data_IF_882092404274
#
_entry.id   IF_882092404274
#
_cell.length_a   1.000
_cell.length_b   1.000
_cell.length_c   1.000
_cell.angle_alpha   90.00
_cell.angle_beta   90.00
_cell.angle_gamma   90.00
#
_symmetry.space_group_name_H-M   'P 1'
#
loop_
_entity.id
_entity.type
_entity.pdbx_description
1 polymer ?
#
# COMPACT_ATOMS: atom_id res chain seq x y z
N UNK A 1 -32.20 -22.24 -28.41
CA UNK A 1 -31.68 -21.33 -27.31
C UNK A 1 -31.03 -21.34 -25.99
N UNK A 2 -31.39 -23.08 -25.62
CA UNK A 2 -30.96 -23.15 -24.19
C UNK A 2 -29.55 -23.10 -24.65
N UNK A 3 -28.93 -23.76 -25.27
CA UNK A 3 -27.16 -24.49 -25.13
C UNK A 3 -26.60 -23.18 -24.88
N UNK A 4 -26.84 -21.85 -25.62
CA UNK A 4 -26.25 -20.85 -25.34
C UNK A 4 -25.93 -20.10 -24.02
N UNK A 5 -27.03 -20.36 -22.82
CA UNK A 5 -27.12 -19.62 -21.83
C UNK A 5 -26.02 -20.36 -21.10
N UNK A 6 -26.35 -21.96 -21.28
CA UNK A 6 -25.46 -22.65 -20.37
C UNK A 6 -23.60 -22.30 -20.73
N UNK A 7 -23.41 -22.41 -21.95
CA UNK A 7 -21.94 -21.35 -22.16
C UNK A 7 -21.29 -20.09 -21.45
N UNK A 8 -22.24 -19.11 -21.72
CA UNK A 8 -22.19 -18.07 -20.67
C UNK A 8 -22.41 -18.01 -19.35
N UNK A 9 -23.08 -18.57 -18.90
CA UNK A 9 -22.82 -19.28 -17.23
C UNK A 9 -21.84 -19.28 -16.71
N UNK A 10 -20.63 -20.89 -17.73
CA UNK A 10 -18.95 -21.14 -17.62
C UNK A 10 -18.34 -19.92 -17.63
N UNK A 11 -18.55 -19.16 -18.04
CA UNK A 11 -17.65 -18.35 -18.65
C UNK A 11 -17.26 -16.72 -17.71
N UNK A 12 -18.75 -16.76 -17.13
CA UNK A 12 -18.72 -15.96 -15.65
C UNK A 12 -18.53 -16.40 -14.55
N UNK A 13 -18.41 -17.74 -14.42
CA UNK A 13 -17.79 -18.06 -13.16
C UNK A 13 -16.13 -17.95 -13.37
N UNK A 14 -15.38 -18.26 -14.36
CA UNK A 14 -14.23 -17.91 -14.49
C UNK A 14 -13.84 -16.91 -14.19
N UNK A 15 -14.63 -15.89 -14.76
CA UNK A 15 -13.61 -14.39 -13.45
C UNK A 15 -13.87 -14.09 -12.34
N UNK A 16 -14.29 -15.01 -11.88
CA UNK A 16 -14.04 -14.93 -9.96
C UNK A 16 -12.80 -15.55 -9.28
N UNK A 17 -11.92 -15.13 -9.99
CA UNK A 17 -10.30 -15.77 -10.09
C UNK A 17 -9.51 -15.07 -9.13
N UNK A 18 -9.83 -13.43 -9.72
CA UNK A 18 -9.06 -12.03 -8.55
C UNK A 18 -8.65 -12.63 -7.05
N UNK A 19 -10.12 -12.75 -6.55
CA UNK A 19 -10.54 -12.70 -5.11
C UNK A 19 -9.39 -13.46 -4.22
N UNK A 20 -8.49 -14.32 -4.66
CA UNK A 20 -8.03 -14.98 -4.20
C UNK A 20 -5.89 -14.77 -3.88
N UNK A 21 -5.88 -13.75 -4.36
CA UNK A 21 -4.53 -13.55 -4.48
C UNK A 21 -4.32 -12.78 -3.84
N UNK A 22 -2.97 -13.45 -3.06
CA UNK A 22 -2.23 -12.77 -1.67
C UNK A 22 -1.12 -11.54 -2.54
N UNK A 23 -0.93 -10.19 -1.85
CA UNK A 23 0.09 -9.60 -2.35
C UNK A 23 1.29 -9.93 -0.96
N UNK A 24 2.42 -10.06 -1.06
CA UNK A 24 3.02 -9.95 0.17
C UNK A 24 4.12 -8.46 -0.33
N UNK A 25 3.55 -7.72 0.95
CA UNK A 25 4.42 -6.57 0.80
C UNK A 25 5.90 -6.49 1.79
N UNK A 26 6.80 -5.85 0.83
CA UNK A 26 8.03 -6.38 1.26
C UNK A 26 8.92 -4.85 1.38
N UNK A 27 9.13 -3.28 0.56
CA UNK A 27 9.43 -2.50 0.48
C UNK A 27 8.18 -1.16 0.42
N UNK A 28 8.30 0.01 1.11
CA UNK A 28 7.50 0.88 0.41
C UNK A 28 8.54 2.03 -0.01
N UNK A 29 8.24 2.73 -0.59
CA UNK A 29 9.06 3.90 -1.41
C UNK A 29 8.37 4.62 -0.58
N UNK A 30 8.71 6.05 0.21
CA UNK A 30 8.27 7.20 -0.01
C UNK A 30 8.77 8.32 -1.05
N UNK A 31 7.65 8.85 -1.77
CA UNK A 31 8.27 9.42 -2.89
C UNK A 31 8.14 10.82 -2.52
N UNK A 32 7.20 11.36 -1.68
CA UNK A 32 7.46 12.56 -1.42
C UNK A 32 6.34 12.72 0.03
N UNK A 33 6.42 14.13 0.59
CA UNK A 33 5.25 14.27 1.42
C UNK A 33 5.64 15.61 2.20
N UNK A 34 4.24 16.51 2.16
CA UNK A 34 4.41 18.23 2.81
C UNK A 34 5.02 18.26 3.97
N UNK A 35 6.24 18.61 3.95
CA UNK A 35 7.20 18.91 5.00
C UNK A 35 6.98 20.16 6.00
N UNK A 36 6.15 20.95 5.55
CA UNK A 36 6.14 21.86 5.95
C UNK A 36 5.65 22.45 7.45
N UNK A 37 6.45 22.77 8.21
CA UNK A 37 7.06 23.31 9.66
C UNK A 37 6.99 21.83 10.46
N UNK A 38 8.01 21.19 9.54
CA UNK A 38 8.35 19.92 10.29
C UNK A 38 10.05 20.05 11.03
N UNK A 39 10.18 19.29 12.16
CA UNK A 39 11.62 19.38 12.37
C UNK A 39 12.10 18.23 11.87
N UNK A 40 13.67 18.25 11.72
CA UNK A 40 14.32 17.48 11.44
C UNK A 40 13.97 16.59 12.39
N UNK A 41 13.92 15.35 11.99
CA UNK A 41 13.67 13.85 13.06
C UNK A 41 13.70 12.55 11.68
N UNK A 42 13.34 11.30 12.53
CA UNK A 42 13.50 10.11 11.72
C UNK A 42 11.56 10.22 11.31
N UNK A 43 12.07 9.83 10.63
CA UNK A 43 10.83 9.20 9.18
C UNK A 43 10.52 7.28 9.65
N UNK A 44 9.44 6.96 9.48
CA UNK A 44 9.05 5.65 9.29
C UNK A 44 7.82 5.56 8.90
N UNK A 45 7.15 4.31 8.54
CA UNK A 45 5.48 4.24 7.85
C UNK A 45 4.77 3.30 8.65
N UNK A 46 4.03 3.04 9.19
CA UNK A 46 3.31 2.08 9.49
C UNK A 46 2.14 1.69 8.74
N UNK A 47 1.62 0.16 8.34
CA UNK A 47 0.84 -0.09 7.72
C UNK A 47 -0.46 -0.83 8.43
N UNK A 48 -1.76 -0.01 8.45
CA UNK A 48 -3.09 -0.84 8.56
C UNK A 48 -4.18 -1.35 7.96
N UNK A 49 -4.81 -2.28 8.39
CA UNK A 49 -5.92 -2.55 7.58
C UNK A 49 -6.88 -1.06 7.57
N UNK A 50 -8.10 -1.23 7.42
CA UNK A 50 -8.99 -0.04 7.33
C UNK A 50 -9.96 -0.41 8.97
N UNK A 51 -9.75 0.98 9.75
CA UNK A 51 -11.03 0.86 10.82
C UNK A 51 -9.70 -0.19 11.73
N UNK A 52 -8.81 -0.70 11.38
CA UNK A 52 -7.87 -1.29 13.01
C UNK A 52 -7.23 -0.18 13.21
N UNK A 53 -6.82 -0.09 14.76
CA UNK A 53 -6.24 0.86 15.50
C UNK A 53 -4.68 0.36 15.51
N UNK A 54 -4.75 -0.86 15.62
CA UNK A 54 -3.12 -2.49 15.37
C UNK A 54 -2.54 -1.85 14.45
N UNK A 55 -1.29 -1.54 14.32
CA UNK A 55 -0.42 -1.79 13.13
C UNK A 55 -0.08 -3.08 13.14
N UNK A 56 -0.10 -3.24 11.46
CA UNK A 56 0.42 -4.77 10.73
C UNK A 56 1.43 -4.74 10.88
N UNK A 57 2.20 -4.00 9.92
CA UNK A 57 3.29 -3.47 9.89
C UNK A 57 4.54 -2.19 10.31
N UNK A 58 5.30 -2.07 10.06
CA UNK A 58 6.21 -0.76 10.00
C UNK A 58 7.54 -1.13 9.45
N UNK A 59 8.25 0.19 9.30
CA UNK A 59 9.46 -0.09 8.73
C UNK A 59 10.87 0.44 8.87
N UNK A 60 11.94 0.42 8.88
CA UNK A 60 12.88 1.11 9.64
C UNK A 60 12.80 2.72 9.71
N UNK A 61 13.94 3.32 10.07
CA UNK A 61 13.60 4.53 10.76
C UNK A 61 14.65 5.21 9.30
N UNK A 62 14.46 6.79 9.25
CA UNK A 62 14.77 7.88 7.76
C UNK A 62 14.80 8.81 8.58
N UNK A 63 16.16 9.40 8.36
CA UNK A 63 17.05 10.70 8.48
C UNK A 63 16.01 11.63 7.59
N UNK A 64 14.94 12.41 8.49
CA UNK A 64 14.08 13.73 7.10
C UNK A 64 14.81 14.41 6.58
N UNK A 65 16.36 14.93 6.84
CA UNK A 65 17.07 16.27 6.77
C UNK A 65 17.49 14.95 5.23
N UNK A 66 17.81 14.19 4.76
CA UNK A 66 18.05 13.41 3.43
C UNK A 66 16.81 13.62 2.62
N UNK A 67 17.49 13.42 0.92
CA UNK A 67 16.52 13.80 0.53
C UNK A 67 15.58 12.29 -0.50
N UNK A 68 14.47 12.61 -1.04
CA UNK A 68 13.31 11.40 -1.11
C UNK A 68 13.54 11.24 -2.86
N UNK A 69 13.24 10.20 -3.54
CA UNK A 69 12.56 9.52 -2.93
C UNK A 69 13.31 8.37 -2.08
N UNK A 70 12.65 7.84 -1.21
CA UNK A 70 13.73 6.62 -0.04
C UNK A 70 12.71 5.34 0.27
N UNK A 71 13.78 4.34 -0.04
CA UNK A 71 13.24 3.34 -0.01
C UNK A 71 13.31 2.28 1.27
N UNK A 72 11.93 1.78 1.99
CA UNK A 72 12.45 1.02 3.39
C UNK A 72 11.70 -0.52 3.22
N UNK A 73 12.52 -1.12 3.92
CA UNK A 73 12.26 -2.52 4.36
C UNK A 73 10.61 -2.51 5.37
N UNK A 74 9.62 -2.89 4.71
CA UNK A 74 8.97 -3.47 5.74
C UNK A 74 9.17 -4.87 6.91
N UNK A 75 8.68 -4.62 7.99
CA UNK A 75 8.75 -5.46 8.91
C UNK A 75 7.43 -5.43 9.75
N UNK A 76 7.23 -6.84 9.99
CA UNK A 76 6.95 -8.04 9.54
C UNK A 76 6.65 -7.92 7.86
N UNK A 77 7.04 -9.28 6.72
CA UNK A 77 6.93 -9.07 5.98
C UNK A 77 5.49 -9.25 5.43
N UNK A 78 4.35 -8.33 5.39
CA UNK A 78 2.96 -7.91 5.42
C UNK A 78 2.43 -8.89 4.46
N UNK A 79 1.56 -10.39 4.33
CA UNK A 79 0.75 -10.46 3.31
C UNK A 79 -1.24 -9.48 3.37
N UNK A 80 -1.21 -9.28 2.02
CA UNK A 80 -2.22 -8.28 2.24
C UNK A 80 -3.15 -8.75 0.57
N UNK A 81 -4.88 -9.22 1.20
CA UNK A 81 -5.90 -9.39 0.46
C UNK A 81 -6.16 -8.07 -0.62
N UNK A 82 -5.51 -7.22 -1.15
CA UNK A 82 -5.78 -6.16 -1.67
C UNK A 82 -6.80 -5.93 -2.03
N UNK A 83 -7.40 -7.15 -2.96
CA UNK A 83 -8.70 -7.01 -3.54
C UNK A 83 -10.39 -7.18 -2.64
N UNK A 84 -9.92 -7.71 -1.30
CA UNK A 84 -10.89 -7.89 -0.37
C UNK A 84 -11.07 -7.15 0.88
N UNK A 85 -9.87 -6.27 1.47
CA UNK A 85 -9.67 -5.85 2.67
C UNK A 85 -8.79 -4.45 2.08
N UNK A 86 -9.37 -3.27 2.80
CA UNK A 86 -8.64 -1.97 2.67
C UNK A 86 -7.76 -1.77 3.57
N UNK A 87 -6.43 -1.23 2.95
CA UNK A 87 -5.75 -0.84 4.04
C UNK A 87 -4.98 0.46 3.53
N UNK A 88 -4.46 1.51 5.00
CA UNK A 88 -3.57 2.61 4.50
C UNK A 88 -2.72 3.04 5.17
N UNK A 89 -1.29 3.37 4.48
CA UNK A 89 -0.30 3.49 4.98
C UNK A 89 -0.17 4.69 5.61
N UNK A 90 0.73 5.49 6.98
CA UNK A 90 0.76 6.45 7.51
C UNK A 90 2.01 6.43 7.62
N UNK A 91 2.57 7.60 7.45
CA UNK A 91 3.85 8.16 7.87
C UNK A 91 3.78 8.56 9.09
N UNK A 92 4.91 8.57 9.58
CA UNK A 92 5.20 8.75 11.22
C UNK A 92 6.59 9.27 11.54
N UNK A 93 6.67 10.56 12.06
CA UNK A 93 8.16 11.48 12.83
C UNK A 93 8.11 10.77 14.04
N UNK A 94 9.39 9.82 14.69
CA UNK A 94 9.76 9.52 15.72
C UNK A 94 9.58 10.82 17.12
N UNK A 95 9.09 11.80 16.84
CA UNK A 95 8.96 13.05 17.19
C UNK A 95 7.47 14.03 17.28
N UNK A 96 7.55 14.03 16.11
CA UNK A 96 6.35 14.15 15.51
C UNK A 96 4.85 13.37 15.42
N UNK A 97 5.29 12.17 15.97
CA UNK A 97 4.01 11.39 15.57
C UNK A 97 3.58 11.26 14.27
N UNK A 98 2.22 11.38 13.95
CA UNK A 98 1.32 10.96 12.73
C UNK A 98 1.90 12.12 12.05
N UNK A 99 2.06 12.13 10.67
CA UNK A 99 2.36 13.17 10.06
C UNK A 99 1.27 12.98 8.95
N UNK A 100 0.89 11.73 8.10
CA UNK A 100 -0.25 11.76 7.26
C UNK A 100 -0.48 10.71 7.06
N UNK A 101 -1.12 10.43 5.83
CA UNK A 101 -2.34 8.46 5.54
C UNK A 101 -2.51 8.48 3.86
N UNK A 102 -1.83 7.90 3.32
CA UNK A 102 -2.63 7.51 2.38
C UNK A 102 -3.51 5.79 2.16
N UNK A 103 -4.63 5.89 1.79
CA UNK A 103 -5.64 4.66 1.58
C UNK A 103 -5.10 4.12 0.41
N UNK A 104 -4.72 2.91 0.36
CA UNK A 104 -4.40 1.84 -0.55
C UNK A 104 -5.60 1.68 -0.94
N UNK A 105 -6.37 1.79 -2.06
CA UNK A 105 -7.29 1.79 -3.56
C UNK A 105 -7.14 1.28 -3.98
N UNK A 106 -7.71 0.03 -4.49
CA UNK A 106 -7.18 -0.86 -5.71
C UNK A 106 -8.03 -0.51 -6.81
N UNK A 107 -9.22 0.24 -7.06
CA UNK A 107 -9.75 1.23 -8.03
C UNK A 107 -9.12 2.42 -8.47
N UNK A 108 -8.07 2.52 -7.88
CA UNK A 108 -7.12 4.22 -8.14
C UNK A 108 -5.76 3.78 -8.21
N UNK A 109 -5.33 2.41 -8.29
CA UNK A 109 -4.01 2.28 -8.39
C UNK A 109 -3.37 2.51 -9.76
N UNK A 110 -1.90 2.68 -9.80
CA UNK A 110 -1.58 2.10 -10.82
C UNK A 110 -0.28 1.47 -10.45
N UNK A 111 0.14 0.54 -11.22
CA UNK A 111 0.55 -0.65 -11.55
C UNK A 111 2.21 0.00 -12.29
N UNK A 112 2.86 0.25 -12.04
CA UNK A 112 4.12 0.66 -12.94
C UNK A 112 5.40 -0.72 -12.66
N UNK A 113 5.19 -0.78 -14.25
CA UNK A 113 6.15 -2.39 -14.26
C UNK A 113 7.81 -2.03 -13.57
N UNK A 114 8.93 -2.50 -13.00
CA UNK A 114 8.58 -3.63 -12.26
C UNK A 114 6.91 -3.77 -10.95
N UNK A 115 6.19 -4.17 -11.09
CA UNK A 115 5.29 -4.32 -10.06
C UNK A 115 5.70 -3.52 -8.70
N UNK A 116 5.20 -1.93 -8.86
CA UNK A 116 5.31 -0.76 -8.15
C UNK A 116 3.67 -0.45 -8.15
N UNK A 117 2.71 -0.56 -7.07
CA UNK A 117 1.76 -0.18 -6.62
C UNK A 117 2.02 1.67 -6.10
N UNK A 118 1.86 2.38 -6.86
CA UNK A 118 1.55 3.64 -6.31
C UNK A 118 0.23 3.84 -5.60
N UNK A 119 0.57 4.73 -4.61
CA UNK A 119 -0.86 5.18 -3.90
C UNK A 119 -0.09 6.62 -3.22
N UNK A 120 -1.32 7.84 -3.78
CA UNK A 120 -0.54 9.29 -3.52
C UNK A 120 -2.20 9.32 -2.98
N UNK A 121 -2.06 11.06 -2.51
CA UNK A 121 -2.84 11.57 -2.32
C UNK A 121 -2.34 13.29 -1.96
N UNK A 122 -3.16 14.45 -1.63
CA UNK A 122 -2.62 16.06 -1.72
C UNK A 122 -1.00 16.22 -0.78
N UNK A 123 -0.86 15.47 0.71
CA UNK A 123 0.38 15.58 1.52
C UNK A 123 1.22 14.11 1.71
N UNK A 124 0.96 13.24 0.76
CA UNK A 124 1.63 11.65 0.88
C UNK A 124 1.84 11.07 -0.49
N UNK A 125 3.00 10.64 -0.90
CA UNK A 125 2.84 9.84 -2.14
C UNK A 125 3.87 8.83 -1.43
N UNK A 126 3.68 7.60 -1.74
CA UNK A 126 4.02 6.61 -1.73
C UNK A 126 4.17 5.19 -2.57
N UNK A 127 4.87 4.60 -2.89
CA UNK A 127 4.78 3.17 -3.89
C UNK A 127 5.20 2.04 -2.78
N UNK A 128 3.90 0.66 -2.78
CA UNK A 128 4.42 -0.24 -2.28
C UNK A 128 4.95 -1.17 -3.51
N UNK A 129 5.78 -2.33 -2.92
CA UNK A 129 6.77 -3.18 -3.71
C UNK A 129 6.45 -4.14 -2.90
N UNK A 130 6.48 -5.15 -3.93
CA UNK A 130 5.98 -6.77 -3.17
C UNK A 130 5.67 -7.91 -4.47
N UNK A 131 5.18 -8.77 -4.01
CA UNK A 131 5.22 -10.05 -4.93
C UNK A 131 3.80 -10.65 -4.68
N UNK A 132 3.17 -10.57 -5.62
CA UNK A 132 1.78 -11.52 -5.68
C UNK A 132 1.98 -13.36 -5.43
N UNK A 133 1.25 -13.70 -4.96
CA UNK A 133 1.21 -15.09 -4.73
C UNK A 133 -0.19 -15.77 -5.02
#
# INVERSE_FOLDING_TARGET
MKKHLILFLVILLSACSKENKTFSLKTIRLNDYRRANLPVQKLYLKVFENNSMDSLAHTTFYPSDLTLPATFKVYPTLPMNLYRKGYQVQLWGDSTGYIGTCKVNMDEYKIIFPIDMEVKNDSLSVSMMGSWQ
#
